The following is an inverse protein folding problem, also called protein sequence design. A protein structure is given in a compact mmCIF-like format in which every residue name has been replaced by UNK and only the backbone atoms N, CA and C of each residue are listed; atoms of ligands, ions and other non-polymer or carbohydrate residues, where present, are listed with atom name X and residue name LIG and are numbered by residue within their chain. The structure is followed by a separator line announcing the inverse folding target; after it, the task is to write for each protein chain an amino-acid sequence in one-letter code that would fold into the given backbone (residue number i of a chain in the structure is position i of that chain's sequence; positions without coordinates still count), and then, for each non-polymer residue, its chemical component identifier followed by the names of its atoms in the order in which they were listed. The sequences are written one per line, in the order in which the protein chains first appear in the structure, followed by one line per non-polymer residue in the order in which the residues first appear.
data_IF_329664076359
#
_entry.id   IF_329664076359
#
_cell.length_a   1.000
_cell.length_b   1.000
_cell.length_c   1.000
_cell.angle_alpha   90.00
_cell.angle_beta   90.00
_cell.angle_gamma   90.00
#
_symmetry.space_group_name_H-M   'P 1'
#
loop_
_entity.id
_entity.type
_entity.pdbx_description
1 polymer ?
#
# COMPACT_ATOMS: atom_id res chain seq x y z
N UNK A 1 15.77 -17.10 6.63
CA UNK A 1 16.96 -17.42 5.62
C UNK A 1 17.67 -17.52 4.19
N UNK A 2 18.76 -16.89 3.95
CA UNK A 2 19.25 -17.02 2.57
C UNK A 2 20.29 -16.21 2.63
N UNK A 3 21.12 -16.55 3.48
CA UNK A 3 22.77 -16.05 3.08
C UNK A 3 23.14 -16.42 2.31
N UNK A 4 22.62 -15.83 1.01
CA UNK A 4 23.36 -16.13 -0.45
C UNK A 4 24.51 -15.17 -0.17
N UNK A 5 25.36 -15.42 -1.00
CA UNK A 5 26.81 -14.95 -1.13
C UNK A 5 26.91 -13.61 -1.50
N UNK A 6 26.99 -12.32 -0.71
CA UNK A 6 26.90 -10.93 -1.46
C UNK A 6 27.26 -10.62 -2.63
N UNK A 7 28.45 -11.44 -3.32
CA UNK A 7 28.86 -11.20 -4.73
C UNK A 7 27.70 -11.94 -5.87
N UNK A 8 27.25 -12.72 -5.59
CA UNK A 8 26.00 -12.83 -6.23
C UNK A 8 24.25 -12.46 -5.89
N UNK A 9 24.35 -11.51 -5.09
CA UNK A 9 23.60 -10.44 -5.13
C UNK A 9 23.41 -8.78 -5.58
N UNK A 10 24.93 -8.60 -5.42
CA UNK A 10 25.62 -7.82 -6.25
C UNK A 10 25.75 -8.26 -7.62
N UNK A 11 26.28 -9.16 -8.09
CA UNK A 11 25.98 -9.48 -9.03
C UNK A 11 24.72 -9.49 -10.40
N UNK A 12 23.79 -10.29 -9.20
CA UNK A 12 22.31 -10.45 -9.97
C UNK A 12 21.91 -8.53 -10.01
N UNK A 13 22.12 -7.86 -9.38
CA UNK A 13 21.42 -6.38 -9.14
C UNK A 13 22.22 -5.94 -10.50
N UNK A 14 22.83 -6.14 -10.71
CA UNK A 14 24.59 -5.65 -12.08
C UNK A 14 23.94 -5.84 -13.24
N UNK A 15 22.86 -7.45 -13.25
CA UNK A 15 22.68 -8.09 -14.25
C UNK A 15 21.17 -7.25 -14.41
N UNK A 16 20.48 -7.30 -13.51
CA UNK A 16 19.05 -6.28 -13.54
C UNK A 16 18.93 -5.07 -14.53
N UNK A 17 20.07 -4.82 -13.61
CA UNK A 17 20.58 -2.91 -14.54
C UNK A 17 21.26 -3.41 -15.95
N UNK A 18 22.10 -3.99 -16.20
CA UNK A 18 22.33 -4.32 -17.58
C UNK A 18 21.29 -4.81 -18.61
N UNK A 19 20.19 -5.56 -18.12
CA UNK A 19 19.43 -6.27 -19.06
C UNK A 19 18.35 -5.43 -19.32
N UNK A 20 18.23 -3.72 -18.08
CA UNK A 20 17.41 -3.39 -18.13
C UNK A 20 17.62 -1.58 -19.41
N UNK A 21 18.90 -2.14 -19.33
CA UNK A 21 19.48 -0.89 -20.26
C UNK A 21 19.38 -1.68 -21.44
N UNK A 22 18.47 -2.19 -21.94
CA UNK A 22 18.80 -3.06 -23.09
C UNK A 22 17.55 -2.47 -23.82
N UNK A 23 17.56 -2.19 -24.91
CA UNK A 23 15.72 -1.83 -25.22
C UNK A 23 14.60 -2.37 -25.64
N UNK A 24 15.37 -3.63 -26.49
CA UNK A 24 14.30 -4.96 -27.11
C UNK A 24 14.18 -5.78 -25.78
N UNK A 25 14.46 -5.57 -24.50
CA UNK A 25 13.97 -6.68 -23.49
C UNK A 25 12.88 -5.70 -22.54
N UNK A 26 11.82 -6.33 -22.52
CA UNK A 26 10.73 -5.88 -21.67
C UNK A 26 11.10 -6.21 -20.14
N UNK A 27 11.94 -5.70 -19.41
CA UNK A 27 12.55 -5.77 -18.02
C UNK A 27 10.66 -5.83 -17.45
N UNK A 28 10.18 -4.70 -17.88
CA UNK A 28 8.96 -4.20 -16.71
C UNK A 28 7.88 -5.45 -16.72
N UNK A 29 7.70 -6.27 -17.70
CA UNK A 29 6.83 -7.59 -17.69
C UNK A 29 7.64 -8.46 -16.61
N UNK A 30 9.03 -8.60 -16.77
CA UNK A 30 9.42 -9.82 -15.85
C UNK A 30 9.98 -9.11 -14.39
N UNK A 31 9.42 -7.53 -14.40
CA UNK A 31 9.51 -7.13 -12.67
C UNK A 31 9.01 -8.02 -11.42
N UNK A 32 7.85 -8.35 -11.88
CA UNK A 32 7.16 -8.81 -10.70
C UNK A 32 7.47 -10.47 -10.16
N UNK A 33 8.36 -10.89 -11.10
CA UNK A 33 9.03 -12.11 -10.88
C UNK A 33 10.44 -12.16 -9.36
N UNK A 34 11.19 -10.97 -9.76
CA UNK A 34 12.48 -10.42 -9.02
C UNK A 34 12.33 -9.03 -8.24
N UNK A 35 11.30 -8.50 -8.35
CA UNK A 35 10.78 -7.09 -7.53
C UNK A 35 10.87 -7.79 -5.73
N UNK A 36 10.73 -8.34 -5.15
CA UNK A 36 11.02 -8.89 -4.05
C UNK A 36 12.58 -9.19 -3.45
N UNK A 37 12.79 -9.55 -4.56
CA UNK A 37 14.36 -9.90 -4.56
C UNK A 37 15.31 -8.66 -4.49
N UNK A 38 14.74 -7.28 -5.08
CA UNK A 38 15.38 -6.08 -5.35
C UNK A 38 14.88 -5.84 -3.65
N UNK A 39 13.72 -5.66 -3.47
CA UNK A 39 13.34 -5.31 -2.22
C UNK A 39 13.68 -5.69 -1.24
N UNK A 40 14.47 -7.14 -0.93
CA UNK A 40 15.32 -7.83 0.19
C UNK A 40 16.43 -7.49 0.31
N UNK A 41 16.90 -6.64 -0.96
CA UNK A 41 18.70 -6.33 -1.03
C UNK A 41 18.76 -4.49 -0.06
N UNK A 42 17.33 -4.34 -0.07
CA UNK A 42 17.61 -2.46 0.23
C UNK A 42 17.56 -2.79 1.96
N UNK A 43 17.55 -4.16 2.66
CA UNK A 43 18.03 -4.19 4.14
C UNK A 43 19.18 -4.82 3.58
N UNK A 44 19.97 -5.14 3.03
CA UNK A 44 21.21 -5.66 3.07
C UNK A 44 22.09 -5.10 4.08
N UNK A 45 22.94 -6.10 4.53
CA UNK A 45 24.39 -5.81 5.44
C UNK A 45 25.42 -4.82 4.29
N UNK A 46 25.49 -5.17 3.36
CA UNK A 46 26.48 -4.53 2.68
C UNK A 46 25.77 -2.89 1.79
N UNK A 47 26.35 -2.20 2.53
CA UNK A 47 25.69 -0.51 2.11
C UNK A 47 26.24 -0.44 0.48
N UNK A 48 26.90 -1.11 -0.21
CA UNK A 48 26.55 -1.00 -1.63
C UNK A 48 25.79 -1.74 -2.40
N UNK A 49 25.35 -3.03 -1.97
CA UNK A 49 24.27 -3.77 -2.95
C UNK A 49 22.93 -2.96 -2.52
N UNK A 50 22.99 -2.59 -1.11
CA UNK A 50 21.59 -0.99 -1.21
C UNK A 50 21.43 0.13 -2.08
N UNK A 51 22.50 0.66 -2.11
CA UNK A 51 22.55 1.28 -3.05
C UNK A 51 22.17 1.25 -4.62
N UNK A 52 23.12 0.09 -4.75
CA UNK A 52 22.47 -0.47 -6.49
C UNK A 52 20.91 -0.87 -6.53
N UNK A 53 20.59 -1.91 -5.47
CA UNK A 53 18.97 -1.76 -5.35
C UNK A 53 17.95 -0.76 -5.24
N UNK A 54 18.55 0.35 -4.76
CA UNK A 54 17.85 1.74 -4.65
C UNK A 54 17.88 1.96 -5.54
N UNK A 55 18.97 2.15 -6.34
CA UNK A 55 18.87 2.98 -7.60
C UNK A 55 18.50 1.83 -8.92
N UNK A 56 18.53 0.90 -8.95
CA UNK A 56 17.48 0.36 -9.67
C UNK A 56 15.90 -0.26 -9.89
N UNK A 57 15.76 -0.15 -8.35
CA UNK A 57 14.21 0.53 -8.13
C UNK A 57 13.28 1.82 -8.62
N UNK A 58 14.97 2.95 -8.21
CA UNK A 58 13.87 4.21 -8.68
C UNK A 58 14.04 4.12 -9.86
N UNK A 59 14.74 3.71 -10.56
CA UNK A 59 15.15 3.61 -12.29
C UNK A 59 13.27 2.95 -12.73
N UNK A 60 13.64 1.58 -12.24
CA UNK A 60 12.12 0.42 -12.72
C UNK A 60 10.84 1.48 -12.42
N UNK A 61 10.29 2.28 -10.99
CA UNK A 61 9.22 2.97 -10.96
C UNK A 61 9.19 4.34 -11.50
N UNK A 62 9.74 5.43 -12.05
CA UNK A 62 10.53 6.07 -13.50
C UNK A 62 9.85 5.77 -14.56
N UNK A 63 10.32 4.46 -14.60
CA UNK A 63 9.85 3.65 -15.98
C UNK A 63 8.09 3.15 -15.98
N UNK A 64 7.93 2.44 -14.79
CA UNK A 64 6.52 2.22 -14.32
C UNK A 64 5.82 3.40 -15.15
N UNK A 65 5.78 4.80 -14.65
CA UNK A 65 4.99 6.43 -14.92
C UNK A 65 5.31 6.56 -16.36
N UNK A 66 5.68 6.13 -16.95
CA UNK A 66 5.83 6.48 -18.37
C UNK A 66 5.71 4.99 -19.45
N UNK A 67 5.06 4.27 -19.11
CA UNK A 67 4.68 2.78 -19.42
C UNK A 67 3.17 3.13 -19.84
N UNK A 68 2.88 2.94 -21.02
CA UNK A 68 1.04 2.64 -20.60
C UNK A 68 0.65 1.20 -19.91
N UNK A 69 1.30 0.00 -20.18
CA UNK A 69 0.43 -1.00 -19.60
C UNK A 69 1.86 -1.75 -18.76
N UNK A 70 1.53 -2.02 -17.52
CA UNK A 70 2.29 -2.28 -16.20
C UNK A 70 1.40 -3.05 -15.75
N UNK A 71 1.84 -4.42 -15.16
CA UNK A 71 1.02 -5.56 -14.17
C UNK A 71 0.97 -5.20 -12.89
N UNK A 72 0.10 -4.14 -12.83
CA UNK A 72 0.25 -3.64 -11.14
C UNK A 72 -0.15 -4.46 -10.57
N UNK A 73 -1.32 -5.55 -10.40
CA UNK A 73 -1.93 -6.43 -9.35
C UNK A 73 -0.62 -7.00 -8.94
N UNK A 74 0.31 -8.20 -9.31
CA UNK A 74 1.43 -9.01 -9.10
C UNK A 74 2.52 -8.15 -8.09
N UNK A 75 2.68 -7.35 -8.58
CA UNK A 75 3.61 -6.13 -7.77
C UNK A 75 2.85 -5.66 -6.49
N UNK A 76 1.31 -5.24 -6.58
CA UNK A 76 0.82 -4.55 -4.94
C UNK A 76 1.14 -5.75 -4.50
N UNK A 77 0.41 -7.10 -4.35
CA UNK A 77 0.91 -8.16 -3.41
C UNK A 77 2.12 -8.20 -2.47
N UNK A 78 3.51 -7.96 -3.47
CA UNK A 78 4.70 -7.63 -2.97
C UNK A 78 4.94 -6.22 -2.14
N UNK A 79 4.74 -5.08 -2.60
CA UNK A 79 4.64 -4.39 -1.83
C UNK A 79 3.53 -4.36 -0.67
N UNK A 80 2.51 -4.72 -0.30
CA UNK A 80 1.68 -5.18 0.83
C UNK A 80 2.39 -5.30 1.64
N UNK A 81 3.36 -6.54 1.29
CA UNK A 81 4.37 -7.75 2.19
C UNK A 81 5.41 -6.89 2.74
N UNK A 82 5.70 -5.94 1.76
CA UNK A 82 7.13 -5.29 2.39
C UNK A 82 6.72 -4.32 2.78
N UNK A 83 5.47 -3.14 2.79
CA UNK A 83 5.06 -2.21 4.06
C UNK A 83 4.97 -2.54 5.23
N UNK A 84 5.03 -3.72 5.45
CA UNK A 84 5.16 -4.50 7.05
C UNK A 84 6.54 -4.61 7.23
N UNK A 85 7.76 -4.36 6.49
CA UNK A 85 9.10 -4.79 6.68
C UNK A 85 9.58 -4.47 8.57
N UNK A 86 10.65 -4.85 9.35
CA UNK A 86 10.84 -4.08 10.11
C UNK A 86 11.91 -2.78 9.44
N UNK A 87 12.60 -3.16 8.08
CA UNK A 87 13.26 -2.56 7.97
C UNK A 87 12.98 -1.21 7.34
N UNK A 88 13.26 0.49 8.34
CA UNK A 88 12.62 1.37 7.90
C UNK A 88 12.34 1.71 6.41
N UNK A 89 13.71 1.84 6.32
CA UNK A 89 14.09 2.15 4.70
C UNK A 89 13.45 1.30 3.38
N UNK A 90 13.21 0.05 3.58
CA UNK A 90 12.30 -1.17 2.84
C UNK A 90 11.16 -0.36 2.97
N UNK A 91 10.22 0.05 4.21
CA UNK A 91 8.75 -0.07 4.34
C UNK A 91 8.61 1.72 3.52
N UNK A 92 9.38 2.22 3.66
CA UNK A 92 9.14 3.75 2.98
C UNK A 92 9.36 3.83 1.76
N UNK A 93 10.30 2.98 0.80
CA UNK A 93 10.53 2.65 -0.53
C UNK A 93 8.94 1.86 -0.59
N UNK A 94 8.63 1.08 -0.17
CA UNK A 94 7.18 0.12 -0.74
C UNK A 94 6.20 1.11 -0.28
N UNK A 95 5.71 1.72 0.57
CA UNK A 95 4.80 3.00 0.38
C UNK A 95 4.93 3.60 -0.66
N UNK A 96 6.23 4.13 -1.04
CA UNK A 96 6.14 4.98 -1.78
C UNK A 96 5.39 4.65 -3.25
N UNK A 97 6.18 3.77 -3.88
CA UNK A 97 5.38 3.01 -4.79
C UNK A 97 3.71 2.29 -4.62
N UNK A 98 3.39 2.03 -3.93
CA UNK A 98 2.35 2.06 -3.51
C UNK A 98 1.43 3.36 -3.49
N UNK A 99 2.14 4.45 -3.23
CA UNK A 99 1.25 5.54 -3.50
C UNK A 99 1.28 6.02 -5.65
N UNK A 100 2.12 5.86 -5.63
CA UNK A 100 2.20 5.75 -6.86
C UNK A 100 1.22 5.42 -8.07
N UNK A 101 1.50 3.94 -7.20
CA UNK A 101 0.18 3.00 -7.61
C UNK A 101 -1.03 3.02 -7.97
N UNK A 102 -1.56 3.56 -6.32
CA UNK A 102 -2.76 4.23 -6.70
C UNK A 102 -2.97 5.11 -7.41
N UNK A 103 -2.10 6.02 -7.82
CA UNK A 103 -2.12 7.06 -8.65
C UNK A 103 -2.88 7.20 -9.90
N UNK A 104 -1.92 5.88 -10.85
CA UNK A 104 -1.85 5.58 -12.04
C UNK A 104 -2.43 3.91 -12.39
N UNK A 105 -2.60 2.69 -11.65
CA UNK A 105 -3.07 1.61 -12.31
C UNK A 105 -4.56 1.93 -11.75
N UNK A 106 -5.08 2.99 -11.31
CA UNK A 106 -6.91 2.89 -11.86
C UNK A 106 -7.61 1.83 -11.65
N UNK A 107 -8.30 1.00 -11.81
CA UNK A 107 -9.33 -0.12 -12.04
C UNK A 107 -8.58 -1.58 -11.78
N UNK A 108 -7.17 -1.59 -12.20
CA UNK A 108 -6.45 -2.70 -11.97
C UNK A 108 -6.27 -3.00 -10.84
N UNK A 109 -6.17 -1.46 -9.66
CA UNK A 109 -5.81 -2.03 -8.54
C UNK A 109 -7.01 -2.15 -7.50
N UNK A 110 -8.01 -1.82 -7.90
CA UNK A 110 -9.37 -1.66 -7.32
C UNK A 110 -9.62 -3.25 -6.66
N UNK A 111 -9.39 -4.82 -7.00
CA UNK A 111 -9.33 -6.56 -6.34
C UNK A 111 -8.40 -5.54 -4.93
N UNK A 112 -7.09 -5.32 -5.20
CA UNK A 112 -6.30 -4.81 -4.28
C UNK A 112 -6.38 -3.82 -3.06
N UNK A 113 -6.93 -3.02 -3.05
CA UNK A 113 -7.59 -1.94 -2.44
C UNK A 113 -7.65 -2.24 -1.12
N UNK A 114 -8.41 -3.41 -0.71
CA UNK A 114 -8.48 -3.43 0.65
C UNK A 114 -6.75 -4.11 1.17
N UNK A 115 -6.38 -4.90 0.62
CA UNK A 115 -4.92 -5.56 0.69
C UNK A 115 -3.93 -4.02 1.26
N UNK A 116 -4.52 -2.91 0.18
CA UNK A 116 -3.45 -1.60 -0.02
C UNK A 116 -3.59 -0.80 1.20
N UNK A 117 -5.09 -0.62 1.46
CA UNK A 117 -5.37 -0.19 2.72
C UNK A 117 -4.87 -0.77 4.09
N UNK A 118 -5.05 -1.86 4.41
CA UNK A 118 -4.23 -3.25 5.34
C UNK A 118 -2.84 -2.66 5.72
N UNK A 119 -2.50 -2.43 4.39
CA UNK A 119 -1.36 -1.82 4.81
C UNK A 119 -0.97 -0.84 5.00
N UNK A 120 -1.33 0.49 4.75
CA UNK A 120 -1.36 2.08 4.89
C UNK A 120 -1.88 2.15 6.07
N UNK A 121 -2.92 1.99 6.82
CA UNK A 121 -3.45 2.50 8.05
C UNK A 121 -2.17 2.60 9.36
N UNK A 122 -1.63 1.43 9.10
CA UNK A 122 -1.00 0.94 10.55
C UNK A 122 0.08 2.05 10.40
N UNK A 123 0.54 2.30 8.77
CA UNK A 123 1.74 3.51 9.05
C UNK A 123 0.98 5.31 8.58
N UNK A 124 0.04 5.47 9.18
CA UNK A 124 -0.28 6.45 9.54
C UNK A 124 0.05 7.19 10.74
N UNK A 125 0.57 6.27 11.87
CA UNK A 125 1.20 6.55 12.81
C UNK A 125 2.37 5.54 13.33
N UNK A 126 2.91 5.80 11.47
CA UNK A 126 4.83 5.10 12.07
C UNK A 126 5.54 6.02 12.82
N UNK A 127 6.41 5.84 13.61
CA UNK A 127 7.61 6.37 14.14
C UNK A 127 8.13 7.23 13.44
N UNK A 128 8.64 6.89 11.71
CA UNK A 128 9.32 7.75 11.04
C UNK A 128 8.02 8.82 10.23
N UNK A 129 8.45 10.11 10.17
CA UNK A 129 7.69 11.08 10.14
C UNK A 129 7.28 11.00 8.23
N UNK A 130 8.75 10.37 7.27
CA UNK A 130 8.24 10.58 6.03
C UNK A 130 7.10 9.00 5.87
N UNK A 131 7.32 8.30 6.21
CA UNK A 131 6.02 6.97 6.28
C UNK A 131 4.89 7.78 6.80
N UNK A 132 5.21 8.25 7.70
CA UNK A 132 3.41 9.02 8.04
C UNK A 132 2.68 9.83 7.13
N UNK A 133 3.86 10.70 6.22
CA UNK A 133 3.59 11.78 5.34
C UNK A 133 2.53 10.79 3.85
N UNK A 134 3.49 10.02 3.77
CA UNK A 134 3.23 8.85 2.36
C UNK A 134 2.31 8.62 2.59
N UNK A 135 1.79 7.92 3.89
CA UNK A 135 1.08 7.01 4.38
C UNK A 135 -0.28 7.71 4.33
N UNK A 136 -0.47 9.06 4.78
CA UNK A 136 -1.71 9.99 4.75
C UNK A 136 -2.38 10.18 3.48
N UNK A 137 -1.05 10.69 2.67
CA UNK A 137 -1.71 11.02 1.31
C UNK A 137 -1.76 9.70 0.53
N UNK A 138 -1.88 9.01 0.78
CA UNK A 138 -1.89 7.66 0.22
C UNK A 138 -3.42 7.09 0.34
N UNK A 139 -3.83 7.26 1.82
CA UNK A 139 -4.89 7.20 2.51
C UNK A 139 -6.09 7.93 1.79
N UNK A 140 -5.99 8.99 1.88
CA UNK A 140 -6.88 10.28 1.02
C UNK A 140 -6.68 10.16 -0.54
N UNK A 141 -5.83 9.38 -1.22
CA UNK A 141 -6.44 9.22 -2.49
C UNK A 141 -7.11 7.61 -2.65
N UNK A 142 -6.55 6.79 -1.87
CA UNK A 142 -7.87 5.71 -1.45
C UNK A 142 -9.22 6.01 -1.68
N UNK A 143 -9.36 6.72 -0.39
CA UNK A 143 -10.71 7.40 -0.45
C UNK A 143 -11.47 7.92 -1.18
N UNK A 144 -10.86 8.74 -2.30
CA UNK A 144 -11.51 10.07 -3.14
C UNK A 144 -11.56 8.89 -4.26
N UNK A 145 -10.98 7.72 -4.29
CA UNK A 145 -11.29 7.25 -5.58
C UNK A 145 -12.94 6.56 -5.45
N UNK A 146 -13.54 6.65 -6.69
CA UNK A 146 -14.95 6.08 -6.88
C UNK A 146 -14.93 4.50 -7.18
N UNK A 147 -14.43 3.42 -6.76
CA UNK A 147 -14.30 2.11 -6.86
C UNK A 147 -15.59 1.80 -6.24
N UNK A 148 -15.83 1.03 -7.69
CA UNK A 148 -17.62 0.00 -8.02
C UNK A 148 -17.59 -1.22 -7.19
N UNK A 149 -18.31 -1.83 -6.28
CA UNK A 149 -18.26 -3.07 -5.72
C UNK A 149 -18.31 -4.69 -6.97
N UNK A 150 -19.06 -4.05 -8.34
CA UNK A 150 -19.14 -4.42 -9.40
C UNK A 150 -17.61 -4.66 -10.40
N UNK A 151 -16.43 -3.93 -9.95
CA UNK A 151 -15.39 -3.88 -10.19
C UNK A 151 -14.69 -4.80 -9.42
N UNK A 152 -14.77 -5.25 -8.10
CA UNK A 152 -13.86 -5.68 -7.29
C UNK A 152 -13.50 -4.95 -6.22
N UNK A 153 -14.40 -4.14 -5.97
CA UNK A 153 -14.34 -2.97 -5.02
C UNK A 153 -14.81 -3.92 -3.35
N UNK A 154 -13.88 -4.62 -2.57
CA UNK A 154 -14.38 -5.55 -1.70
C UNK A 154 -14.74 -4.10 -0.68
N UNK A 155 -15.50 -4.01 -0.18
CA UNK A 155 -16.33 -3.22 0.68
C UNK A 155 -16.40 -4.10 2.50
N UNK A 156 -16.74 -5.23 2.24
CA UNK A 156 -16.52 -6.07 3.51
C UNK A 156 -15.28 -6.32 3.86
N UNK A 157 -13.87 -6.70 3.29
CA UNK A 157 -12.47 -6.80 3.23
C UNK A 157 -12.58 -5.24 4.19
N UNK A 158 -12.63 -4.21 3.32
CA UNK A 158 -12.37 -2.99 3.92
C UNK A 158 -12.88 -2.62 4.93
N UNK A 159 -13.99 -2.85 5.64
CA UNK A 159 -14.81 -2.90 6.83
C UNK A 159 -13.97 -3.96 7.84
N UNK A 160 -13.53 -5.08 7.33
CA UNK A 160 -13.11 -5.86 8.64
C UNK A 160 -11.67 -5.11 8.76
N UNK A 161 -10.64 -4.49 8.05
CA UNK A 161 -9.50 -3.91 8.19
C UNK A 161 -9.77 -2.77 8.97
N UNK A 162 -10.38 -1.84 8.40
CA UNK A 162 -10.75 -0.65 9.65
C UNK A 162 -11.44 -0.76 10.87
N UNK A 163 -12.44 -1.95 11.08
CA UNK A 163 -12.77 -2.34 12.35
C UNK A 163 -11.26 -2.51 13.03
N UNK A 164 -10.61 -3.71 12.68
CA UNK A 164 -9.53 -4.03 13.08
C UNK A 164 -8.25 -2.75 13.87
N UNK A 165 -8.00 -2.22 12.93
CA UNK A 165 -7.99 -0.79 13.61
C UNK A 165 -8.53 0.36 14.32
N UNK A 166 -9.94 0.33 14.59
CA UNK A 166 -10.30 0.95 15.28
C UNK A 166 -10.24 0.72 16.86
N UNK A 167 -9.32 -0.73 16.97
CA UNK A 167 -8.88 -1.18 18.48
C UNK A 167 -7.35 -0.92 18.40
N UNK A 168 -6.98 -0.68 17.58
CA UNK A 168 -5.87 0.35 18.00
C UNK A 168 -5.35 0.92 18.95
N UNK A 169 -3.78 1.20 19.84
CA UNK A 169 -3.81 2.26 20.40
C UNK A 169 -3.50 3.86 19.67
N UNK A 170 -3.30 2.99 18.87
CA UNK A 170 -3.10 5.01 18.14
C UNK A 170 -3.90 5.74 17.50
N UNK A 171 -4.25 6.67 18.26
CA UNK A 171 -5.06 7.70 17.73
C UNK A 171 -5.58 8.54 16.57
N UNK A 172 -4.30 8.31 16.04
CA UNK A 172 -4.33 8.68 14.64
C UNK A 172 -5.16 8.21 13.28
N UNK A 173 -4.48 6.88 13.83
CA UNK A 173 -5.02 5.49 12.70
C UNK A 173 -6.71 5.15 13.30
N UNK A 174 -6.83 5.43 14.53
CA UNK A 174 -8.66 5.68 14.77
C UNK A 174 -9.17 6.21 13.95
N UNK A 175 -8.69 7.68 14.01
CA UNK A 175 -9.37 8.83 13.29
C UNK A 175 -9.83 8.75 12.02
N UNK A 176 -8.67 7.86 11.39
CA UNK A 176 -8.58 7.53 9.65
C UNK A 176 -9.85 6.53 9.71
N UNK A 177 -9.42 5.48 10.24
CA UNK A 177 -10.55 3.90 10.12
C UNK A 177 -12.28 4.80 10.68
N UNK A 178 -12.27 5.88 11.05
CA UNK A 178 -13.30 6.73 11.19
C UNK A 178 -13.99 7.06 9.96
N UNK A 179 -13.36 7.94 9.44
CA UNK A 179 -13.17 8.62 8.40
C UNK A 179 -13.50 7.49 7.43
N UNK A 180 -12.87 6.11 6.93
CA UNK A 180 -13.48 5.67 6.07
C UNK A 180 -15.12 4.60 6.13
N UNK A 181 -15.31 4.99 7.49
CA UNK A 181 -16.84 4.25 8.02
C UNK A 181 -17.36 5.11 7.20
N UNK A 182 -17.35 6.27 7.80
CA UNK A 182 -17.90 7.65 7.21
C UNK A 182 -18.42 7.28 5.61
N UNK A 183 -17.55 7.58 5.34
CA UNK A 183 -17.35 7.50 3.62
C UNK A 183 -18.16 6.00 3.04
N UNK A 184 -17.80 4.89 3.48
CA UNK A 184 -18.31 3.60 3.03
C UNK A 184 -19.66 3.62 3.49
N UNK A 185 -20.45 4.50 4.23
CA UNK A 185 -21.88 4.46 4.30
C UNK A 185 -22.38 5.59 3.82
N UNK A 186 -21.40 6.72 3.25
CA UNK A 186 -22.12 7.59 2.53
C UNK A 186 -22.02 6.91 0.92
N UNK A 187 -21.36 5.99 0.89
CA UNK A 187 -20.98 5.61 -0.06
C UNK A 187 -21.62 4.00 -1.00
N UNK A 188 -21.51 3.51 0.12
CA UNK A 188 -21.82 2.02 -0.18
C UNK A 188 -22.72 1.38 0.87
N UNK A 189 -23.95 2.20 1.50
CA UNK A 189 -24.74 2.28 2.27
C UNK A 189 -25.31 0.44 2.20
N UNK A 190 -26.11 0.01 1.20
CA UNK A 190 -26.59 -1.56 1.42
C UNK A 190 -25.77 -2.25 1.74
N UNK A 191 -24.62 -2.54 1.21
CA UNK A 191 -23.27 -3.24 1.56
C UNK A 191 -23.03 -3.63 2.90
N UNK A 192 -22.86 -2.36 3.38
CA UNK A 192 -22.20 -1.83 4.51
C UNK A 192 -23.21 -2.20 5.82
N UNK A 193 -24.79 -2.41 5.08
CA UNK A 193 -25.77 -2.72 6.12
C UNK A 193 -25.85 -4.13 5.90
N UNK A 194 -25.88 -4.81 4.27
CA UNK A 194 -25.87 -6.09 5.01
C UNK A 194 -24.71 -6.92 5.36
N UNK A 195 -23.61 -6.34 5.70
CA UNK A 195 -22.91 -6.86 6.67
C UNK A 195 -22.43 -6.90 7.90
N UNK A 196 -23.81 -6.04 8.28
CA UNK A 196 -23.91 -5.92 9.72
C UNK A 196 -24.57 -6.53 10.45
N UNK A 197 -25.36 -7.62 10.70
CA UNK A 197 -26.05 -8.04 11.57
C UNK A 197 -24.63 -8.40 12.44
N UNK A 198 -23.51 -8.25 12.84
CA UNK A 198 -22.71 -8.11 13.72
C UNK A 198 -22.67 -6.96 14.03
N UNK A 199 -22.63 -5.60 13.74
CA UNK A 199 -21.90 -4.54 13.89
C UNK A 199 -22.75 -3.18 14.46
N UNK A 200 -24.11 -3.32 14.83
CA UNK A 200 -25.30 -2.31 15.01
C UNK A 200 -25.14 -2.18 16.64
N UNK A 201 -24.64 -3.21 17.33
CA UNK A 201 -24.04 -2.84 18.91
C UNK A 201 -23.06 -1.94 19.23
N UNK A 202 -21.90 -1.49 18.44
CA UNK A 202 -20.61 -1.12 18.89
C UNK A 202 -20.67 0.63 18.53
N UNK A 203 -21.61 0.31 17.03
CA UNK A 203 -20.85 2.15 16.08
C UNK A 203 -22.29 3.09 16.71
N UNK A 204 -23.22 2.49 16.86
CA UNK A 204 -24.47 3.44 16.94
C UNK A 204 -24.17 4.53 17.94
N UNK A 205 -23.38 4.29 18.83
CA UNK A 205 -22.79 5.02 20.33
C UNK A 205 -21.79 6.38 19.27
N UNK A 206 -20.66 5.72 18.78
CA UNK A 206 -19.78 6.39 18.68
C UNK A 206 -19.88 7.33 17.57
N UNK A 207 -20.51 7.02 16.35
CA UNK A 207 -21.02 8.03 15.53
C UNK A 207 -22.10 8.86 15.67
N UNK A 208 -23.02 8.62 16.72
CA UNK A 208 -23.66 10.13 17.35
C UNK A 208 -22.82 10.69 18.13
N UNK A 209 -22.16 10.68 18.69
CA UNK A 209 -20.99 11.09 19.56
C UNK A 209 -20.22 11.99 19.15
N UNK A 210 -19.99 12.33 17.79
CA UNK A 210 -19.06 12.80 17.09
C UNK A 210 -19.95 13.95 16.14
N UNK A 211 -20.88 13.15 15.53
CA UNK A 211 -22.18 14.05 14.91
C UNK A 211 -22.58 15.17 15.82
N UNK A 212 -23.25 14.71 17.38
CA UNK A 212 -23.02 15.83 18.82
C UNK A 212 -22.17 16.70 18.70
N UNK A 213 -20.84 16.17 18.44
CA UNK A 213 -19.68 17.27 18.95
C UNK A 213 -19.34 18.04 18.17
N UNK A 214 -19.58 17.94 16.85
CA UNK A 214 -19.06 18.79 15.60
C UNK A 214 -20.54 19.92 15.19
N UNK A 215 -21.78 19.84 15.68
CA UNK A 215 -23.00 20.37 15.82
C UNK A 215 -23.16 21.58 17.32
N UNK A 216 -22.14 21.73 18.43
CA UNK A 216 -21.99 22.77 19.05
C UNK A 216 -20.92 24.16 19.19
N UNK A 217 -20.96 24.58 17.78
CA UNK A 217 -19.78 25.58 17.63
C UNK A 217 -20.16 26.36 16.39
#
# INVERSE_FOLDING_TARGET
MNVLNPYVRQFLVGWITVLDSVPDIDMLGFLPDFLDGLFNMLSDSSHEIRQQADSALSEFLQEIKNSPSVDYGRMAEILVQRAASPDEFTRLTAITWINEFVKLGGDQLVPYYADILGAILPCISDKEEKIRVVARETNDELRAIKADPAEGFDVGAILSIVRRELNREWEGTRIEALHWISTLLNKHRSEVIGSSCKWFMCLRFLVICEVMSLGEN
#
